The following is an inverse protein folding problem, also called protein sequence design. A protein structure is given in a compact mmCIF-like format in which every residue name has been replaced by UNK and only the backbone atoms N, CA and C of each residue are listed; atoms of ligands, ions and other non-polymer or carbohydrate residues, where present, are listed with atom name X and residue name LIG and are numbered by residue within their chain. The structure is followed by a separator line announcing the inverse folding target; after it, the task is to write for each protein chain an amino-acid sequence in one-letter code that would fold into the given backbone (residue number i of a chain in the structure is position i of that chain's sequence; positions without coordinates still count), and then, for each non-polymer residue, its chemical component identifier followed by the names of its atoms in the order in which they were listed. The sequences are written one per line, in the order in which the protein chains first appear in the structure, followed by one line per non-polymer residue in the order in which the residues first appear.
data_IF_897150284573
#
_entry.id   IF_897150284573
#
_cell.length_a   1.000
_cell.length_b   1.000
_cell.length_c   1.000
_cell.angle_alpha   90.00
_cell.angle_beta   90.00
_cell.angle_gamma   90.00
#
_symmetry.space_group_name_H-M   'P 1'
#
loop_
_entity.id
_entity.type
_entity.pdbx_description
1 polymer ?
#
# COMPACT_ATOMS: atom_id res chain seq x y z
N UNK A 1 17.91 -12.75 43.47
CA UNK A 1 16.86 -12.43 42.66
C UNK A 1 17.12 -12.23 40.90
N UNK A 2 18.16 -13.22 40.48
CA UNK A 2 18.31 -13.28 39.01
C UNK A 2 17.24 -12.56 38.52
N UNK A 3 15.77 -12.63 38.37
CA UNK A 3 15.09 -12.59 37.17
C UNK A 3 15.05 -10.81 37.17
N UNK A 4 14.89 -10.13 38.11
CA UNK A 4 14.55 -8.58 38.10
C UNK A 4 16.15 -7.76 36.85
N UNK A 5 16.77 -8.85 37.38
CA UNK A 5 18.19 -8.17 36.12
C UNK A 5 18.27 -8.79 34.91
N UNK A 6 17.67 -9.70 34.93
CA UNK A 6 17.51 -11.03 32.95
C UNK A 6 16.62 -9.94 32.49
N UNK A 7 15.18 -9.53 33.31
CA UNK A 7 13.75 -8.71 32.94
C UNK A 7 14.36 -7.57 32.08
N UNK A 8 15.25 -6.90 33.16
CA UNK A 8 15.82 -5.67 32.05
C UNK A 8 16.46 -6.19 30.84
N UNK A 9 17.41 -6.74 31.04
CA UNK A 9 18.80 -7.19 29.83
C UNK A 9 17.93 -7.75 28.88
N UNK A 10 16.86 -8.46 29.19
CA UNK A 10 15.69 -9.31 28.10
C UNK A 10 15.12 -7.88 27.12
N UNK A 11 14.35 -7.03 28.27
CA UNK A 11 14.19 -5.62 28.03
C UNK A 11 14.85 -4.87 26.39
N UNK A 12 15.81 -4.79 27.03
CA UNK A 12 16.68 -4.27 25.65
C UNK A 12 17.06 -4.87 24.71
N UNK A 13 16.97 -6.20 25.06
CA UNK A 13 17.20 -6.86 23.97
C UNK A 13 16.10 -6.95 22.73
N UNK A 14 14.88 -6.69 23.62
CA UNK A 14 14.07 -6.50 22.33
C UNK A 14 13.45 -5.37 22.10
N UNK A 15 14.05 -3.93 22.44
CA UNK A 15 14.35 -3.08 22.06
C UNK A 15 14.85 -3.04 20.92
N UNK A 16 16.15 -3.66 21.09
CA UNK A 16 17.35 -3.44 20.08
C UNK A 16 16.64 -3.98 18.65
N UNK A 17 16.38 -5.39 18.97
CA UNK A 17 15.67 -6.39 17.88
C UNK A 17 14.73 -5.81 17.01
N UNK A 18 13.80 -4.52 17.90
CA UNK A 18 12.48 -4.61 17.24
C UNK A 18 12.89 -3.16 16.68
N UNK A 19 14.28 -2.11 17.04
CA UNK A 19 14.60 -1.18 16.25
C UNK A 19 15.01 -1.92 14.81
N UNK A 20 16.31 -2.58 14.89
CA UNK A 20 16.65 -3.43 13.82
C UNK A 20 16.05 -3.53 12.71
N UNK A 21 14.71 -4.30 13.35
CA UNK A 21 13.64 -4.71 11.95
C UNK A 21 13.34 -3.82 11.85
N UNK A 22 12.60 -2.28 12.16
CA UNK A 22 11.97 -1.18 11.74
C UNK A 22 13.00 -0.70 10.75
N UNK A 23 14.10 -0.55 11.09
CA UNK A 23 15.30 -0.12 10.18
C UNK A 23 15.46 -0.68 9.04
N UNK A 24 15.76 -1.99 8.76
CA UNK A 24 15.53 -3.08 7.95
C UNK A 24 14.41 -2.83 7.00
N UNK A 25 13.06 -2.74 7.57
CA UNK A 25 12.20 -3.15 7.03
C UNK A 25 11.90 -1.50 5.99
N UNK A 26 12.19 0.25 6.77
CA UNK A 26 12.40 1.50 6.34
C UNK A 26 13.53 1.32 4.87
N UNK A 27 14.42 0.47 4.94
CA UNK A 27 15.87 0.03 4.45
C UNK A 27 14.76 -1.03 3.30
N UNK A 28 14.29 -1.87 3.06
CA UNK A 28 13.85 -2.55 1.80
C UNK A 28 12.60 -2.11 1.35
N UNK A 29 11.96 -0.68 2.14
CA UNK A 29 10.66 -0.24 1.20
C UNK A 29 11.25 0.71 0.67
N UNK A 30 12.23 1.85 0.97
CA UNK A 30 12.69 2.11 0.49
C UNK A 30 13.46 2.45 -1.17
N UNK A 31 13.89 0.87 -0.58
CA UNK A 31 14.78 0.48 -2.30
C UNK A 31 13.93 -0.31 -3.20
N UNK A 32 12.44 -0.43 -2.67
CA UNK A 32 11.47 -1.34 -3.90
C UNK A 32 10.94 0.02 -4.12
N UNK A 33 10.89 1.56 -3.72
CA UNK A 33 9.88 2.60 -4.18
C UNK A 33 10.52 2.80 -5.36
N UNK A 34 11.89 3.01 -4.80
CA UNK A 34 13.34 4.01 -5.88
C UNK A 34 13.50 2.84 -6.99
N UNK A 35 13.27 1.97 -7.08
CA UNK A 35 13.38 0.96 -8.17
C UNK A 35 12.23 1.12 -9.15
N UNK A 36 11.17 0.93 -8.30
CA UNK A 36 9.78 1.09 -8.95
C UNK A 36 9.18 2.08 -9.74
N UNK A 37 9.91 3.25 -9.22
CA UNK A 37 9.99 4.50 -9.72
C UNK A 37 10.23 4.71 -10.98
N UNK A 38 11.26 4.18 -11.33
CA UNK A 38 11.75 3.89 -12.50
C UNK A 38 10.81 3.29 -13.84
N UNK A 39 9.89 2.36 -13.40
CA UNK A 39 9.10 2.02 -14.57
C UNK A 39 7.74 1.91 -14.33
N UNK A 40 7.36 3.37 -13.12
CA UNK A 40 5.87 3.37 -13.05
C UNK A 40 5.64 4.21 -11.86
N UNK A 41 4.78 4.65 -11.83
CA UNK A 41 4.10 6.07 -10.70
C UNK A 41 3.58 4.78 -9.59
N UNK A 42 4.69 5.23 -8.23
CA UNK A 42 4.30 4.52 -6.65
C UNK A 42 3.15 5.43 -5.63
N UNK A 43 2.58 4.48 -5.19
CA UNK A 43 1.65 5.28 -4.67
C UNK A 43 1.42 4.41 -2.95
N UNK A 44 1.46 5.55 -2.16
CA UNK A 44 1.05 4.65 -0.73
C UNK A 44 -0.04 4.36 -0.19
N UNK A 45 -1.05 3.27 -0.25
CA UNK A 45 -2.54 3.25 0.47
C UNK A 45 -2.70 2.77 1.52
N UNK A 46 -3.89 2.18 1.71
CA UNK A 46 -4.17 1.31 3.50
C UNK A 46 -4.04 2.30 4.10
N UNK A 47 -3.59 1.47 5.58
CA UNK A 47 -3.94 2.19 6.54
C UNK A 47 -2.75 3.48 6.87
N UNK A 48 -1.67 2.95 6.36
CA UNK A 48 -1.16 4.16 6.36
C UNK A 48 -0.65 5.65 5.80
N UNK A 49 -1.62 5.06 4.88
CA UNK A 49 -1.96 6.11 3.78
C UNK A 49 -3.20 7.60 4.95
N UNK A 50 -4.13 6.10 5.06
CA UNK A 50 -5.15 7.13 6.25
C UNK A 50 -4.63 7.29 7.22
N UNK A 51 -3.47 7.31 8.06
CA UNK A 51 -3.55 7.59 9.49
C UNK A 51 -3.97 6.76 10.56
N UNK A 52 -4.50 5.64 10.21
CA UNK A 52 -5.12 4.55 11.55
C UNK A 52 -4.03 3.56 11.55
N UNK A 53 -2.92 3.61 11.08
CA UNK A 53 -2.10 2.88 11.36
C UNK A 53 -1.36 2.63 12.75
N UNK A 54 -0.37 1.33 13.49
CA UNK A 54 0.16 1.28 14.19
C UNK A 54 1.27 0.98 14.14
N UNK A 55 2.82 1.05 14.95
CA UNK A 55 3.98 0.60 14.73
C UNK A 55 4.31 -0.86 13.64
N UNK A 56 3.25 -1.63 14.14
CA UNK A 56 3.51 -2.79 13.48
C UNK A 56 2.89 -2.95 12.13
N UNK A 57 1.48 -2.31 11.78
CA UNK A 57 1.40 -2.34 10.55
C UNK A 57 1.84 -2.58 9.40
N UNK A 58 1.14 -3.12 8.26
CA UNK A 58 1.86 -3.05 6.79
C UNK A 58 1.94 -2.52 6.42
N UNK A 59 2.97 -1.95 5.30
CA UNK A 59 2.96 -0.45 4.31
C UNK A 59 2.14 -1.26 3.05
N UNK A 60 1.23 -0.68 2.58
CA UNK A 60 0.96 -1.00 1.01
C UNK A 60 0.92 0.07 0.24
N UNK A 61 1.74 -0.50 -0.56
CA UNK A 61 2.02 0.04 -1.82
C UNK A 61 1.85 -0.26 -3.56
N UNK A 62 1.50 0.70 -4.33
CA UNK A 62 0.64 0.79 -5.39
C UNK A 62 1.95 0.76 -6.59
N UNK A 63 1.77 0.46 -7.28
CA UNK A 63 3.01 0.45 -8.53
C UNK A 63 1.78 0.19 -9.54
N UNK A 64 1.99 1.61 -10.17
CA UNK A 64 0.87 1.89 -11.19
C UNK A 64 1.80 1.84 -12.88
N UNK A 65 1.57 0.71 -13.62
CA UNK A 65 2.51 0.84 -14.80
C UNK A 65 1.31 0.92 -15.91
N UNK A 66 1.87 0.87 -16.95
CA UNK A 66 1.30 1.31 -18.37
C UNK A 66 0.58 -0.04 -19.03
N UNK A 67 0.95 -1.15 -18.89
CA UNK A 67 0.67 -2.18 -19.45
C UNK A 67 1.51 -3.63 -18.19
N UNK A 68 1.10 -4.95 -18.21
CA UNK A 68 1.59 -6.19 -17.73
C UNK A 68 0.57 -6.63 -17.12
N UNK A 69 0.95 -7.27 -15.50
CA UNK A 69 0.14 -8.28 -15.25
C UNK A 69 -0.47 -7.22 -14.11
N UNK A 70 -1.32 -7.53 -13.38
CA UNK A 70 -2.45 -7.83 -12.28
C UNK A 70 -1.38 -8.45 -11.37
N UNK A 71 -1.16 -8.22 -10.14
CA UNK A 71 -0.47 -8.69 -9.13
C UNK A 71 -0.52 -8.26 -7.54
N UNK A 72 -0.54 -9.13 -6.71
CA UNK A 72 -0.58 -8.51 -4.90
C UNK A 72 0.26 -9.43 -4.60
N UNK A 73 1.70 -8.87 -4.60
CA UNK A 73 2.88 -9.70 -3.69
C UNK A 73 3.19 -9.15 -2.44
N UNK A 74 3.80 -10.03 -1.52
CA UNK A 74 3.84 -9.97 -0.19
C UNK A 74 5.53 -9.74 -0.26
N UNK A 75 6.06 -8.88 0.65
CA UNK A 75 6.94 -7.95 0.77
C UNK A 75 7.58 -7.86 1.84
N UNK A 76 8.96 -7.54 2.63
CA UNK A 76 9.33 -7.70 3.41
C UNK A 76 8.49 -6.57 4.26
N UNK A 77 8.18 -4.97 3.64
CA UNK A 77 7.17 -4.28 4.05
C UNK A 77 6.10 -4.23 4.08
N UNK A 78 5.22 -5.43 3.91
CA UNK A 78 4.00 -5.52 3.71
C UNK A 78 3.39 -6.37 2.31
N UNK A 79 2.72 -5.28 1.62
CA UNK A 79 2.53 -5.69 -0.32
C UNK A 79 2.86 -4.65 -1.03
N UNK A 80 2.78 -5.08 -1.83
CA UNK A 80 2.57 -4.64 -3.26
C UNK A 80 1.72 -4.88 -4.32
N UNK A 81 0.70 -4.05 -4.85
CA UNK A 81 0.07 -3.85 -5.84
C UNK A 81 0.32 -3.15 -6.85
N UNK A 82 0.18 -4.70 -8.07
CA UNK A 82 0.93 -4.14 -9.71
C UNK A 82 -0.62 -3.99 -10.40
N UNK A 83 -0.95 -2.32 -10.53
CA UNK A 83 -1.84 -2.23 -11.52
C UNK A 83 -1.58 -1.73 -12.83
N UNK A 84 -1.80 -2.75 -14.00
CA UNK A 84 -1.51 -2.06 -15.12
C UNK A 84 -2.69 -1.35 -15.69
N UNK A 85 -2.60 -0.01 -15.98
CA UNK A 85 -3.35 1.17 -16.64
C UNK A 85 -4.39 0.28 -18.11
N UNK A 86 -3.63 -0.32 -18.90
CA UNK A 86 -4.21 -0.83 -20.26
C UNK A 86 -5.36 -1.97 -19.81
N UNK A 87 -5.03 -2.23 -18.66
CA UNK A 87 -6.25 -3.60 -17.74
C UNK A 87 -7.26 -2.79 -17.34
N UNK A 88 -7.32 -1.28 -16.69
CA UNK A 88 -7.98 -0.99 -15.74
C UNK A 88 -9.47 -1.69 -16.02
N UNK A 89 -9.83 -1.54 -17.06
CA UNK A 89 -11.47 -1.78 -17.30
C UNK A 89 -12.34 -3.10 -16.50
N UNK A 90 -11.19 -4.38 -16.98
CA UNK A 90 -11.29 -5.48 -16.47
C UNK A 90 -10.74 -6.16 -14.92
N UNK A 91 -10.07 -4.80 -14.51
CA UNK A 91 -9.88 -5.44 -13.40
C UNK A 91 -10.65 -4.60 -12.23
N UNK A 92 -11.46 -3.88 -12.57
CA UNK A 92 -12.96 -2.83 -11.88
C UNK A 92 -13.90 -3.77 -11.39
N UNK A 93 -13.78 -4.64 -12.38
CA UNK A 93 -15.28 -5.32 -12.04
C UNK A 93 -15.04 -6.20 -11.07
N UNK A 94 -13.88 -6.45 -10.81
CA UNK A 94 -13.22 -7.87 -9.90
C UNK A 94 -13.12 -7.37 -8.59
N UNK A 95 -12.04 -6.58 -8.68
CA UNK A 95 -11.10 -5.98 -7.54
C UNK A 95 -10.82 -4.24 -6.92
N UNK A 96 -11.37 -4.72 -5.44
CA UNK A 96 -12.04 -3.85 -4.46
C UNK A 96 -11.00 -3.13 -3.99
N UNK A 97 -9.52 -3.87 -4.12
CA UNK A 97 -8.35 -3.22 -3.38
C UNK A 97 -8.02 -1.66 -4.75
N UNK A 98 -8.37 -1.77 -5.89
CA UNK A 98 -8.00 -0.56 -6.76
C UNK A 98 -8.53 0.32 -6.13
N UNK A 99 -10.06 -0.26 -5.95
CA UNK A 99 -11.03 1.61 -5.48
C UNK A 99 -10.15 1.88 -4.34
N UNK A 100 -9.75 1.00 -3.25
CA UNK A 100 -9.02 1.81 -2.14
C UNK A 100 -7.88 2.02 -2.83
N UNK A 101 -6.83 1.69 -3.72
CA UNK A 101 -5.85 2.51 -4.25
C UNK A 101 -6.41 3.36 -4.10
N UNK A 102 -7.28 4.07 -5.24
CA UNK A 102 -7.50 5.50 -6.10
C UNK A 102 -8.21 5.99 -4.52
N UNK A 103 -8.88 5.17 -3.90
CA UNK A 103 -9.70 6.44 -2.47
C UNK A 103 -8.72 6.77 -1.59
N UNK A 104 -7.59 6.04 -1.45
CA UNK A 104 -6.86 6.28 -0.10
C UNK A 104 -5.32 6.95 -0.49
N UNK A 105 -5.10 6.71 -1.60
CA UNK A 105 -3.85 6.40 -2.16
C UNK A 105 -3.44 8.36 -2.37
N UNK A 106 -1.87 8.44 -1.96
CA UNK A 106 -0.78 9.25 -2.34
C UNK A 106 0.67 8.86 -3.20
N UNK A 107 0.30 9.42 -4.21
CA UNK A 107 1.51 9.35 -4.80
C UNK A 107 3.13 9.98 -4.20
N UNK A 108 4.01 8.79 -4.31
CA UNK A 108 5.18 9.15 -4.02
C UNK A 108 6.28 9.44 -4.46
N UNK A 109 6.01 8.80 -5.98
CA UNK A 109 7.64 8.93 -7.08
C UNK A 109 6.78 8.61 -8.40
N UNK A 110 7.63 8.88 -9.41
CA UNK A 110 7.43 9.10 -10.44
C UNK A 110 6.45 9.98 -11.25
N UNK A 111 6.31 10.11 -12.53
CA UNK A 111 5.71 11.04 -13.26
C UNK A 111 4.55 11.32 -13.00
N UNK A 112 3.93 10.66 -12.29
CA UNK A 112 2.08 11.34 -12.07
C UNK A 112 1.13 10.76 -12.87
N UNK A 113 1.38 10.74 -14.21
CA UNK A 113 0.69 10.63 -15.37
C UNK A 113 -0.11 9.40 -15.73
N UNK A 114 0.69 8.38 -14.90
CA UNK A 114 0.19 7.12 -14.54
C UNK A 114 -0.94 7.06 -13.31
N UNK A 115 -0.59 7.54 -12.42
CA UNK A 115 -1.02 7.73 -11.40
C UNK A 115 -2.63 8.58 -11.73
N UNK A 116 -2.41 9.82 -12.31
CA UNK A 116 -3.73 10.70 -12.28
C UNK A 116 -4.45 10.19 -12.92
N UNK A 117 -3.79 9.47 -14.40
CA UNK A 117 -4.98 8.53 -15.73
C UNK A 117 -5.91 7.50 -14.78
N UNK A 118 -5.11 6.30 -13.72
CA UNK A 118 -5.69 5.62 -12.75
C UNK A 118 -7.06 6.26 -12.10
N UNK A 119 -6.78 7.57 -11.13
CA UNK A 119 -7.34 7.81 -10.43
C UNK A 119 -8.82 8.58 -11.03
N UNK A 120 -8.27 9.08 -12.54
CA UNK A 120 -9.66 9.51 -12.29
C UNK A 120 -10.97 8.55 -13.05
N UNK A 121 -9.75 7.29 -13.54
CA UNK A 121 -10.89 6.44 -14.11
C UNK A 121 -11.77 5.94 -13.53
N UNK A 122 -10.58 5.60 -11.87
CA UNK A 122 -11.23 5.02 -10.60
C UNK A 122 -12.72 5.90 -10.26
N UNK A 123 -12.39 6.84 -10.37
CA UNK A 123 -13.28 7.60 -9.57
C UNK A 123 -14.33 8.07 -10.64
N UNK A 124 -14.38 7.91 -11.54
CA UNK A 124 -15.14 7.88 -12.59
C UNK A 124 -16.30 6.42 -12.45
N UNK A 125 -15.39 5.14 -12.62
CA UNK A 125 -15.92 3.75 -12.20
C UNK A 125 -17.37 4.03 -11.17
N UNK A 126 -16.56 4.46 -10.32
CA UNK A 126 -17.04 4.80 -8.59
C UNK A 126 -18.43 5.40 -8.64
N UNK A 127 -18.34 6.60 -9.07
CA UNK A 127 -19.87 7.86 -9.66
C UNK A 127 -20.88 6.97 -10.20
N UNK A 128 -20.48 6.82 -11.33
CA UNK A 128 -21.54 5.82 -12.36
C UNK A 128 -21.88 4.77 -11.59
N UNK A 129 -21.27 3.81 -11.16
CA UNK A 129 -21.81 2.75 -10.11
C UNK A 129 -22.53 3.13 -8.96
N UNK A 130 -22.35 4.12 -8.75
CA UNK A 130 -22.64 4.73 -7.18
C UNK A 130 -22.21 4.24 -6.00
N UNK A 131 -21.22 3.88 -6.04
CA UNK A 131 -20.55 2.92 -4.86
C UNK A 131 -20.31 4.02 -3.85
N UNK A 132 -20.20 3.16 -2.17
CA UNK A 132 -19.80 4.16 -1.64
C UNK A 132 -19.14 3.36 -0.33
N UNK A 133 -18.04 3.82 -0.12
CA UNK A 133 -17.03 2.87 0.94
C UNK A 133 -17.27 2.72 2.13
N UNK A 134 -17.98 1.15 2.85
CA UNK A 134 -18.37 1.02 4.00
C UNK A 134 -17.05 0.13 4.76
N UNK A 135 -16.71 -0.04 5.89
CA UNK A 135 -15.98 -0.88 6.67
C UNK A 135 -15.92 -2.42 6.11
N UNK A 136 -17.49 -2.91 5.14
CA UNK A 136 -17.15 -3.89 4.55
C UNK A 136 -16.75 -4.23 2.84
N UNK A 137 -16.24 -2.93 2.63
CA UNK A 137 -15.75 -2.88 1.34
C UNK A 137 -16.58 -1.41 0.73
N UNK A 138 -16.74 -1.54 -0.81
CA UNK A 138 -17.60 -0.86 -1.74
C UNK A 138 -18.78 -1.75 -2.48
N UNK A 139 -19.61 -0.80 -1.71
CA UNK A 139 -21.39 -1.35 -2.20
C UNK A 139 -21.74 -0.08 -2.67
N UNK A 140 -23.08 -0.24 -3.92
CA UNK A 140 -24.13 0.99 -4.14
C UNK A 140 -24.77 1.21 -3.25
N UNK A 141 -24.74 2.34 -3.43
CA UNK A 141 -25.62 3.62 -2.60
C UNK A 141 -27.06 3.30 -3.03
N UNK A 142 -27.72 3.17 -1.99
CA UNK A 142 -29.35 2.87 -2.00
C UNK A 142 -29.63 4.26 -2.61
#
# INVERSE_FOLDING_TARGET
MPTLYGGAVEMDRWIEVARRRRLETANALAEFVMDRCRRGDVALFGSRARGDFHDMSDWDIAVVVEDGEYAVASEEFGQAVYIPVAKLDQLLTFSMIILDVAHDGHLLCGKGDLWHEFVKRVRRYVMEKRLEKTGAGWYPSV
#
